data_IF_907496908326
#
_entry.id   IF_907496908326
#
_cell.length_a   1.000
_cell.length_b   1.000
_cell.length_c   1.000
_cell.angle_alpha   90.00
_cell.angle_beta   90.00
_cell.angle_gamma   90.00
#
_symmetry.space_group_name_H-M   'P 1'
#
loop_
_entity.id
_entity.type
_entity.pdbx_description
1 polymer ?
#
# COMPACT_ATOMS: atom_id res chain seq x y z
N UNK A 1 5.93 9.05 40.11
CA UNK A 1 4.81 7.75 39.68
C UNK A 1 5.42 7.11 38.60
N UNK A 2 5.73 5.65 40.12
CA UNK A 2 6.30 4.43 40.07
C UNK A 2 5.89 3.72 38.61
N UNK A 3 6.44 3.13 37.45
CA UNK A 3 6.07 1.95 36.43
C UNK A 3 5.31 0.55 37.14
N UNK A 4 3.88 1.05 36.78
CA UNK A 4 3.27 -0.30 36.88
C UNK A 4 3.76 -1.61 36.06
N UNK A 5 4.31 -2.44 37.21
CA UNK A 5 5.09 -4.04 36.17
C UNK A 5 3.61 -4.67 35.58
N UNK A 6 3.24 -4.94 34.69
CA UNK A 6 2.22 -5.85 34.11
C UNK A 6 2.54 -7.03 34.56
N UNK A 7 2.48 -7.89 35.48
CA UNK A 7 2.34 -9.07 35.36
C UNK A 7 1.56 -10.22 34.69
N UNK A 8 1.58 -9.49 33.63
CA UNK A 8 0.55 -11.06 32.47
C UNK A 8 0.98 -11.12 31.24
N UNK A 9 2.10 -11.19 31.06
CA UNK A 9 3.21 -11.20 29.93
C UNK A 9 3.46 -12.59 29.20
N UNK A 10 3.02 -13.77 30.37
CA UNK A 10 3.12 -14.83 29.25
C UNK A 10 1.77 -15.84 28.94
N UNK A 11 0.55 -15.28 29.51
CA UNK A 11 -0.38 -15.72 28.84
C UNK A 11 -0.97 -15.04 27.36
N UNK A 12 -0.66 -13.49 27.35
CA UNK A 12 -0.77 -12.76 25.91
C UNK A 12 0.01 -13.10 25.27
N UNK A 13 1.14 -13.45 25.05
CA UNK A 13 1.81 -14.03 23.99
C UNK A 13 1.39 -15.45 23.53
N UNK A 14 0.90 -16.18 24.06
CA UNK A 14 0.17 -17.69 23.85
C UNK A 14 -1.36 -17.36 23.08
N UNK A 15 -1.45 -16.68 23.06
CA UNK A 15 -3.27 -15.86 22.39
C UNK A 15 -2.77 -15.04 21.38
N UNK A 16 -1.72 -14.26 21.12
CA UNK A 16 -1.50 -13.72 19.71
C UNK A 16 -1.08 -14.61 18.96
N UNK A 17 0.06 -15.48 19.28
CA UNK A 17 0.26 -17.20 18.17
C UNK A 17 -0.95 -17.72 18.15
N UNK A 18 -1.81 -17.65 18.67
CA UNK A 18 -3.18 -18.83 18.51
C UNK A 18 -3.74 -17.55 17.17
N UNK A 19 -3.97 -16.22 17.54
CA UNK A 19 -4.86 -15.53 16.48
C UNK A 19 -4.24 -15.16 14.94
N UNK A 20 -2.78 -15.57 15.34
CA UNK A 20 -1.89 -14.84 14.05
C UNK A 20 -1.95 -16.45 13.59
N UNK A 21 -2.10 -17.81 13.73
CA UNK A 21 -2.56 -18.47 13.33
C UNK A 21 -3.97 -18.71 12.62
N UNK A 22 -5.05 -19.02 13.44
CA UNK A 22 -6.25 -18.72 12.76
C UNK A 22 -6.41 -17.13 11.83
N UNK A 23 -6.12 -16.30 11.87
CA UNK A 23 -6.02 -15.56 10.70
C UNK A 23 -5.54 -16.23 9.34
N UNK A 24 -4.36 -16.36 9.29
CA UNK A 24 -3.07 -17.60 8.41
C UNK A 24 -4.46 -18.04 7.55
N UNK A 25 -4.75 -18.85 8.88
CA UNK A 25 -5.59 -20.00 7.99
C UNK A 25 -6.72 -19.13 7.30
N UNK A 26 -7.65 -18.77 7.74
CA UNK A 26 -8.86 -18.26 7.40
C UNK A 26 -8.48 -17.64 6.02
N UNK A 27 -7.22 -16.40 6.24
CA UNK A 27 -7.32 -15.95 4.64
C UNK A 27 -6.95 -16.97 3.40
N UNK A 28 -5.80 -18.02 4.18
CA UNK A 28 -5.50 -19.21 3.07
C UNK A 28 -6.70 -20.06 3.22
N UNK A 29 -8.36 -20.46 3.61
CA UNK A 29 -9.13 -20.63 3.45
C UNK A 29 -9.76 -20.07 2.60
N UNK A 30 -9.86 -18.81 2.94
CA UNK A 30 -10.66 -17.89 1.53
C UNK A 30 -9.91 -17.79 0.24
N UNK A 31 -8.52 -17.88 0.38
CA UNK A 31 -7.89 -17.66 -1.12
C UNK A 31 -8.20 -18.83 -1.45
N UNK A 32 -8.12 -20.15 -1.28
CA UNK A 32 -8.53 -21.40 -1.45
C UNK A 32 -9.94 -21.59 -2.26
N UNK A 33 -11.17 -21.15 -1.36
CA UNK A 33 -12.25 -21.32 -2.18
C UNK A 33 -12.75 -19.96 -3.26
N UNK A 34 -11.85 -18.90 -3.25
CA UNK A 34 -11.92 -18.16 -4.48
C UNK A 34 -10.97 -18.73 -5.53
N UNK A 35 -10.38 -19.55 -5.31
CA UNK A 35 -9.58 -21.02 -6.36
C UNK A 35 -10.09 -21.66 -6.58
N UNK A 36 -11.10 -22.06 -7.22
CA UNK A 36 -12.12 -23.20 -7.06
C UNK A 36 -11.37 -24.18 -8.31
N UNK A 37 -10.78 -23.40 -8.98
CA UNK A 37 -10.39 -24.40 -10.49
C UNK A 37 -9.21 -25.15 -10.67
N UNK A 38 -8.10 -24.38 -9.72
CA UNK A 38 -6.55 -24.65 -10.03
C UNK A 38 -5.80 -24.82 -9.24
N UNK A 39 -6.05 -25.70 -8.37
CA UNK A 39 -5.27 -25.99 -7.22
C UNK A 39 -3.80 -26.66 -7.50
N UNK A 40 -4.08 -27.34 -8.32
CA UNK A 40 -2.62 -28.57 -9.07
C UNK A 40 -1.93 -27.34 -9.56
N UNK A 41 -1.89 -25.90 -9.58
CA UNK A 41 -1.07 -25.19 -9.99
C UNK A 41 -0.38 -23.97 -9.07
N UNK A 42 -0.99 -24.48 -7.44
CA UNK A 42 -0.77 -23.98 -6.69
C UNK A 42 0.84 -24.02 -5.89
N UNK A 43 1.72 -23.30 -6.13
CA UNK A 43 3.17 -23.33 -6.16
C UNK A 43 3.08 -22.78 -4.54
N UNK A 44 3.17 -24.25 -3.94
CA UNK A 44 3.14 -24.06 -1.83
C UNK A 44 5.21 -23.54 -1.75
N UNK A 45 5.86 -24.09 -2.46
CA UNK A 45 7.20 -23.89 -2.26
C UNK A 45 7.50 -21.83 -1.89
N UNK A 46 6.89 -21.29 -3.00
CA UNK A 46 7.38 -20.08 -3.13
C UNK A 46 5.97 -19.31 -2.14
N UNK A 47 4.88 -19.88 -2.06
CA UNK A 47 4.38 -19.28 -0.96
C UNK A 47 4.91 -19.75 0.52
N UNK A 48 5.53 -20.47 0.96
CA UNK A 48 6.51 -20.64 2.23
C UNK A 48 7.39 -20.12 2.05
N UNK A 49 8.13 -19.94 1.29
CA UNK A 49 9.00 -18.83 1.02
C UNK A 49 8.74 -17.47 1.06
N UNK A 50 7.39 -16.55 0.45
CA UNK A 50 7.42 -15.47 0.75
C UNK A 50 7.02 -15.39 2.16
N UNK A 51 6.30 -16.16 3.11
CA UNK A 51 5.74 -16.39 4.16
C UNK A 51 7.07 -15.82 4.93
N UNK A 52 7.80 -16.91 4.82
CA UNK A 52 9.06 -17.01 5.53
C UNK A 52 9.73 -15.48 5.38
N UNK A 53 9.84 -14.73 4.44
CA UNK A 53 10.20 -13.69 4.20
C UNK A 53 9.77 -12.82 4.86
N UNK A 54 8.63 -13.01 4.84
CA UNK A 54 7.87 -11.67 5.24
C UNK A 54 7.55 -11.73 6.64
N UNK A 55 7.70 -12.78 7.32
CA UNK A 55 8.02 -13.09 8.92
C UNK A 55 8.79 -12.77 9.15
N UNK A 56 10.08 -12.96 8.82
CA UNK A 56 11.86 -12.41 8.87
C UNK A 56 11.86 -11.13 8.57
N UNK A 57 11.67 -10.41 7.75
CA UNK A 57 11.31 -9.04 7.44
C UNK A 57 9.91 -8.42 8.75
N UNK A 58 9.24 -8.45 9.04
CA UNK A 58 8.38 -8.44 9.90
C UNK A 58 9.23 -8.12 11.50
N UNK A 59 9.61 -9.28 12.11
CA UNK A 59 10.42 -9.06 12.83
C UNK A 59 11.83 -8.31 12.75
N UNK A 60 12.49 -8.40 11.34
CA UNK A 60 13.72 -6.96 11.90
C UNK A 60 13.20 -5.68 11.84
N UNK A 61 12.16 -5.39 11.16
CA UNK A 61 11.81 -4.05 10.77
C UNK A 61 10.87 -3.73 12.26
N UNK A 62 10.42 -4.52 13.01
CA UNK A 62 9.53 -3.74 14.49
C UNK A 62 10.45 -4.08 15.57
N UNK A 63 11.58 -5.22 15.65
CA UNK A 63 11.86 -5.86 16.77
C UNK A 63 13.91 -5.74 16.45
N UNK A 64 14.39 -5.70 15.81
CA UNK A 64 15.57 -5.49 15.58
C UNK A 64 16.01 -4.05 15.60
N UNK A 65 17.43 -3.97 16.44
CA UNK A 65 17.91 -2.72 16.88
C UNK A 65 17.97 -2.16 15.30
N UNK A 66 18.76 -2.81 14.75
CA UNK A 66 18.97 -2.25 12.58
C UNK A 66 17.93 -1.66 12.07
N UNK A 67 17.06 -2.67 12.05
CA UNK A 67 15.69 -2.81 11.51
C UNK A 67 14.93 -1.62 11.99
N UNK A 68 14.78 -0.81 13.52
CA UNK A 68 13.89 0.21 13.53
C UNK A 68 14.99 1.08 13.42
N UNK A 69 15.97 0.96 13.46
CA UNK A 69 16.62 2.33 12.81
C UNK A 69 17.15 2.90 11.60
N UNK A 70 16.43 1.66 10.77
CA UNK A 70 16.70 1.48 9.16
C UNK A 70 15.18 2.34 9.00
N UNK A 71 14.06 1.83 9.38
CA UNK A 71 12.55 2.09 9.53
C UNK A 71 12.35 3.97 9.82
N UNK A 72 12.81 3.71 11.42
CA UNK A 72 12.97 5.39 11.96
C UNK A 72 14.20 5.91 10.86
N UNK A 73 15.06 5.62 10.53
CA UNK A 73 15.33 6.67 9.75
C UNK A 73 14.83 7.41 8.11
N UNK A 74 14.18 6.44 8.00
CA UNK A 74 13.21 6.49 6.71
C UNK A 74 11.84 7.40 7.36
N UNK A 75 11.57 6.95 8.47
CA UNK A 75 10.46 7.90 8.72
C UNK A 75 10.26 9.25 9.16
N UNK A 76 12.08 9.25 9.73
CA UNK A 76 12.08 10.62 9.69
C UNK A 76 12.61 11.77 9.02
N UNK A 77 13.50 10.67 7.57
CA UNK A 77 13.66 11.41 6.45
C UNK A 77 12.22 12.18 5.42
N UNK A 78 10.97 10.87 5.64
CA UNK A 78 10.09 11.70 5.12
C UNK A 78 8.99 12.85 6.39
N UNK A 79 9.33 12.48 7.43
CA UNK A 79 8.74 13.72 7.99
C UNK A 79 9.16 14.97 7.86
N UNK A 80 10.61 14.97 7.78
CA UNK A 80 11.29 16.33 7.06
C UNK A 80 10.83 16.82 5.89
N UNK A 81 10.87 15.55 4.78
CA UNK A 81 10.03 16.28 3.41
C UNK A 81 8.41 16.97 3.68
N UNK A 82 7.90 16.28 4.80
CA UNK A 82 6.35 17.01 4.96
C UNK A 82 6.51 18.37 6.08
N UNK A 83 7.89 18.37 6.47
CA UNK A 83 7.77 19.81 7.17
C UNK A 83 8.01 20.89 5.55
N UNK A 84 8.39 19.97 4.24
CA UNK A 84 9.26 21.55 3.45
C UNK A 84 7.47 21.30 2.64
N UNK A 85 6.74 20.36 2.45
CA UNK A 85 5.93 20.50 2.00
C UNK A 85 4.45 21.40 2.83
N UNK A 86 5.11 21.27 4.22
CA UNK A 86 4.10 22.28 5.02
C UNK A 86 4.09 23.88 4.70
N UNK A 87 5.53 24.09 4.15
CA UNK A 87 5.76 25.59 4.24
C UNK A 87 5.32 25.92 2.59
N UNK A 88 5.66 25.16 2.11
CA UNK A 88 4.39 25.60 0.39
C UNK A 88 2.81 25.78 0.79
N UNK A 89 2.38 25.10 1.42
CA UNK A 89 1.15 25.06 1.71
C UNK A 89 1.00 26.53 2.54
N UNK A 90 1.59 26.13 3.89
CA UNK A 90 1.35 27.45 4.31
C UNK A 90 1.55 28.71 3.59
N UNK A 91 2.32 29.18 2.90
CA UNK A 91 2.40 30.11 1.79
C UNK A 91 1.32 30.26 1.26
N UNK A 92 0.68 28.91 0.66
CA UNK A 92 -0.04 29.22 -0.15
C UNK A 92 -1.43 29.39 0.57
N UNK A 93 -1.84 29.06 1.43
CA UNK A 93 -3.16 28.80 2.22
C UNK A 93 -2.77 29.63 3.66
N UNK A 94 -1.98 30.19 4.13
CA UNK A 94 -1.75 30.25 5.40
C UNK A 94 -2.49 31.26 6.37
N UNK A 95 -3.51 32.28 5.94
CA UNK A 95 -4.47 32.59 6.35
C UNK A 95 -5.65 31.82 6.32
N UNK A 96 -5.50 30.90 5.90
CA UNK A 96 -6.66 29.92 5.83
C UNK A 96 -6.53 28.63 7.50
N UNK A 97 -5.34 28.54 7.56
CA UNK A 97 -4.70 27.64 8.31
C UNK A 97 -4.04 28.45 9.85
N UNK A 98 -5.42 28.26 10.77
CA UNK A 98 -5.28 28.77 12.02
C UNK A 98 -4.71 28.32 13.29
N UNK A 99 -3.35 28.95 13.44
CA UNK A 99 -2.87 27.97 14.21
C UNK A 99 -3.81 26.89 15.65
N UNK A 100 -3.68 25.88 15.93
CA UNK A 100 -4.63 25.00 16.48
C UNK A 100 -5.44 24.19 15.60
N UNK A 101 -6.14 24.98 14.74
CA UNK A 101 -7.18 23.85 13.99
C UNK A 101 -6.65 23.11 12.76
N UNK A 102 -7.09 22.17 12.64
CA UNK A 102 -7.00 20.76 11.94
C UNK A 102 -7.30 20.86 10.63
N UNK A 103 -7.13 21.22 9.55
CA UNK A 103 -7.71 20.68 8.39
C UNK A 103 -6.99 19.78 7.58
N UNK A 104 -7.66 18.31 7.62
CA UNK A 104 -7.43 17.28 6.95
C UNK A 104 -7.03 17.85 5.17
N UNK A 105 -7.39 18.28 4.31
CA UNK A 105 -7.20 18.80 3.45
C UNK A 105 -6.26 19.28 3.35
N UNK A 106 -5.87 20.39 3.57
CA UNK A 106 -4.67 21.59 4.02
C UNK A 106 -3.40 20.69 5.03
N UNK A 107 -3.41 20.13 5.56
CA UNK A 107 -2.15 19.40 6.41
C UNK A 107 -2.11 18.12 5.34
N UNK A 108 -2.64 17.42 5.25
CA UNK A 108 -2.38 15.75 4.75
C UNK A 108 -2.32 15.72 3.54
N UNK A 109 -3.79 15.93 2.87
CA UNK A 109 -3.66 15.91 1.23
C UNK A 109 -2.50 16.62 0.49
N UNK A 110 -2.53 18.19 0.92
CA UNK A 110 -2.08 19.15 0.10
C UNK A 110 -0.20 18.77 -0.04
N UNK A 111 0.71 18.28 0.97
CA UNK A 111 1.65 17.43 0.57
C UNK A 111 1.96 16.74 -0.85
N UNK A 112 0.55 15.80 -0.65
CA UNK A 112 0.90 14.91 -1.65
C UNK A 112 1.08 15.78 -2.96
N UNK A 113 1.36 17.13 -3.32
CA UNK A 113 1.86 17.65 -4.63
C UNK A 113 3.13 17.66 -4.62
N UNK A 114 3.87 18.05 -3.73
CA UNK A 114 5.67 17.80 -3.60
C UNK A 114 6.21 16.66 -3.03
N UNK A 115 5.58 15.75 -2.62
CA UNK A 115 5.78 14.35 -2.95
C UNK A 115 6.19 13.68 -4.42
N UNK A 116 4.30 14.20 -5.19
CA UNK A 116 4.78 13.85 -6.36
C UNK A 116 5.78 14.67 -7.02
N UNK A 117 6.24 15.68 -7.14
CA UNK A 117 7.53 16.20 -7.36
C UNK A 117 8.47 15.50 -7.45
N UNK A 118 9.06 15.21 -6.01
CA UNK A 118 10.18 14.35 -5.60
C UNK A 118 9.79 13.35 -6.39
N UNK A 119 9.42 12.82 -6.72
CA UNK A 119 8.49 11.72 -7.62
C UNK A 119 9.31 11.73 -9.15
N UNK A 120 8.67 12.49 -9.58
CA UNK A 120 8.97 13.21 -10.56
C UNK A 120 10.56 13.37 -10.85
N UNK A 121 11.17 14.42 -10.49
CA UNK A 121 12.08 14.48 -10.05
C UNK A 121 13.41 13.43 -10.20
N UNK A 122 12.92 12.66 -9.20
CA UNK A 122 13.67 10.74 -8.93
C UNK A 122 13.40 10.10 -10.42
N UNK A 123 12.51 10.39 -11.00
CA UNK A 123 11.99 9.92 -12.19
C UNK A 123 12.82 10.08 -13.57
N UNK A 124 12.65 11.60 -13.87
CA UNK A 124 13.38 12.42 -14.68
C UNK A 124 15.47 11.94 -14.46
N UNK A 125 15.92 11.77 -13.28
CA UNK A 125 16.75 11.60 -13.52
C UNK A 125 17.58 10.17 -13.42
N UNK A 126 16.61 9.43 -13.52
CA UNK A 126 16.87 7.78 -13.96
C UNK A 126 16.98 7.15 -12.36
N UNK A 127 17.22 7.75 -11.00
CA UNK A 127 17.56 7.09 -10.02
C UNK A 127 15.93 6.10 -10.00
N UNK A 128 14.68 6.45 -10.18
CA UNK A 128 14.17 5.79 -9.90
C UNK A 128 13.81 4.28 -10.47
N UNK A 129 13.85 4.43 -11.91
CA UNK A 129 14.00 3.03 -12.65
C UNK A 129 15.09 2.07 -12.45
N UNK A 130 16.02 2.40 -11.79
CA UNK A 130 17.54 1.95 -11.62
C UNK A 130 16.83 1.22 -10.24
N UNK A 131 16.41 1.71 -9.00
CA UNK A 131 15.97 1.59 -7.95
C UNK A 131 14.68 0.08 -8.35
N UNK A 132 13.73 0.44 -9.13
CA UNK A 132 12.88 -0.41 -9.12
C UNK A 132 13.32 -1.82 -9.87
N UNK A 133 13.89 -1.58 -10.94
CA UNK A 133 14.73 -2.99 -11.50
C UNK A 133 15.62 -3.67 -10.84
N UNK A 134 16.75 -2.92 -9.55
CA UNK A 134 16.92 -3.46 -8.80
C UNK A 134 16.31 -4.39 -8.17
N UNK A 135 15.35 -3.62 -7.12
CA UNK A 135 14.29 -4.49 -6.38
C UNK A 135 13.76 -5.27 -6.79
N UNK A 136 12.58 -5.12 -7.80
CA UNK A 136 12.10 -6.34 -9.00
C UNK A 136 12.61 -7.34 -9.20
N UNK A 137 13.76 -7.53 -9.73
CA UNK A 137 15.03 -7.93 -9.74
C UNK A 137 14.90 -9.16 -8.86
N UNK A 138 15.30 -8.83 -8.22
CA UNK A 138 15.39 -9.37 -6.54
C UNK A 138 14.37 -10.47 -6.20
N UNK A 139 13.00 -9.60 -6.12
CA UNK A 139 11.91 -10.24 -6.10
C UNK A 139 11.06 -11.23 -6.64
N UNK A 140 11.94 -10.90 -8.07
CA UNK A 140 11.03 -12.18 -8.75
C UNK A 140 12.03 -13.22 -8.76
N UNK A 141 12.90 -13.48 -8.34
CA UNK A 141 13.70 -14.62 -7.58
C UNK A 141 12.78 -15.13 -6.26
N UNK A 142 12.68 -14.39 -5.29
CA UNK A 142 11.97 -15.09 -4.32
C UNK A 142 10.38 -15.52 -4.12
N UNK A 143 9.88 -14.45 -5.28
CA UNK A 143 7.90 -14.97 -5.23
C UNK A 143 7.88 -15.75 -6.06
N UNK A 144 8.49 -16.23 -6.78
CA UNK A 144 8.40 -16.86 -7.99
C UNK A 144 7.31 -16.64 -9.36
N UNK A 145 6.92 -15.66 -9.35
CA UNK A 145 6.15 -14.89 -10.37
C UNK A 145 7.43 -14.48 -11.61
N UNK A 146 6.79 -13.60 -12.58
CA UNK A 146 7.67 -13.30 -13.44
C UNK A 146 8.32 -11.78 -13.34
N UNK A 147 9.09 -11.72 -13.99
CA UNK A 147 10.32 -10.51 -13.77
C UNK A 147 8.98 -8.94 -14.39
N UNK A 148 7.87 -8.99 -14.52
CA UNK A 148 7.09 -8.13 -15.25
C UNK A 148 6.08 -8.20 -14.22
N UNK A 149 5.40 -8.98 -13.23
CA UNK A 149 4.86 -8.94 -12.05
C UNK A 149 5.40 -8.23 -11.04
N UNK A 150 6.72 -8.58 -10.87
CA UNK A 150 7.63 -8.12 -9.77
C UNK A 150 8.06 -6.62 -10.11
N UNK A 151 8.32 -6.45 -11.17
CA UNK A 151 8.20 -4.99 -11.79
C UNK A 151 7.08 -3.71 -11.72
N UNK A 152 6.00 -4.66 -12.21
CA UNK A 152 4.78 -3.90 -11.84
C UNK A 152 4.20 -3.61 -10.18
N UNK A 153 4.60 -4.14 -9.36
CA UNK A 153 4.22 -4.56 -7.99
C UNK A 153 5.15 -2.77 -7.12
N UNK A 154 6.56 -3.40 -7.66
CA UNK A 154 7.39 -2.07 -7.01
C UNK A 154 7.36 -0.69 -7.42
N UNK A 155 6.77 -0.84 -9.11
CA UNK A 155 6.44 0.36 -9.99
C UNK A 155 5.72 0.97 -9.21
N UNK A 156 4.24 0.39 -9.33
CA UNK A 156 3.07 0.85 -8.61
C UNK A 156 2.97 1.38 -7.11
N UNK A 157 3.72 0.84 -6.36
CA UNK A 157 4.10 1.32 -4.95
C UNK A 157 4.81 2.50 -5.00
N UNK A 158 5.71 2.85 -5.51
CA UNK A 158 6.38 3.93 -5.83
C UNK A 158 5.83 5.16 -6.65
N UNK A 159 5.20 4.82 -7.56
CA UNK A 159 5.01 6.01 -8.33
C UNK A 159 3.49 6.02 -8.80
N UNK A 160 2.87 5.15 -8.27
CA UNK A 160 1.28 4.77 -8.54
C UNK A 160 1.09 4.22 -9.42
N UNK A 161 -0.73 3.78 -9.13
CA UNK A 161 -0.61 2.57 -10.51
C UNK A 161 -1.43 2.93 -11.78
N UNK A 162 -1.87 4.69 -11.58
CA UNK A 162 -1.77 5.02 -12.79
C UNK A 162 -1.00 5.21 -13.32
N UNK A 163 0.26 5.98 -13.41
CA UNK A 163 1.41 6.21 -14.05
C UNK A 163 2.41 4.82 -14.18
N UNK A 164 1.79 4.03 -13.28
CA UNK A 164 2.85 2.44 -13.75
C UNK A 164 1.75 2.06 -15.05
N UNK A 165 0.40 2.12 -14.66
CA UNK A 165 -0.23 1.02 -16.59
C UNK A 165 0.02 2.27 -17.44
N UNK A 166 0.32 3.64 -17.50
CA UNK A 166 0.49 4.51 -18.54
C UNK A 166 1.72 3.87 -19.14
N UNK A 167 3.12 3.60 -18.27
CA UNK A 167 3.89 2.93 -18.81
C UNK A 167 3.84 1.46 -19.43
N UNK A 168 3.07 0.87 -18.87
CA UNK A 168 3.09 -0.51 -19.38
C UNK A 168 1.98 -1.15 -20.49
N UNK A 169 0.97 0.59 -21.40
CA UNK A 169 0.15 0.50 -22.15
C UNK A 169 0.68 0.03 -23.50
N UNK A 170 1.78 -0.28 -24.00
CA UNK A 170 2.52 -1.15 -24.88
C UNK A 170 2.31 -2.58 -24.48
N UNK A 171 2.41 -2.93 -23.34
CA UNK A 171 2.94 -4.74 -22.87
C UNK A 171 0.85 -4.65 -22.93
N UNK A 172 0.38 -4.23 -21.95
CA UNK A 172 -0.98 -4.55 -21.64
C UNK A 172 -1.75 -5.39 -23.28
N UNK A 173 -1.51 -4.96 -24.27
CA UNK A 173 -2.21 -5.72 -24.95
C UNK A 173 -1.71 -7.49 -25.12
N UNK A 174 -0.40 -7.83 -25.15
CA UNK A 174 0.21 -9.05 -25.59
C UNK A 174 0.13 -9.73 -24.38
N UNK A 175 -0.38 -9.50 -23.15
CA UNK A 175 -0.92 -10.18 -21.79
C UNK A 175 -1.62 -11.06 -22.00
N UNK A 176 -1.33 -12.02 -21.26
CA UNK A 176 -2.82 -13.38 -21.10
C UNK A 176 -3.64 -12.62 -19.56
N UNK A 177 -4.97 -12.99 -19.58
CA UNK A 177 -5.50 -12.69 -18.76
C UNK A 177 -5.07 -12.91 -17.45
N UNK A 178 -4.25 -14.08 -16.88
CA UNK A 178 -3.98 -14.13 -15.52
C UNK A 178 -3.28 -13.08 -15.46
N UNK A 179 -1.76 -12.85 -16.39
CA UNK A 179 -0.70 -12.00 -16.47
C UNK A 179 -1.62 -11.13 -15.75
N UNK A 180 -2.39 -10.33 -16.40
CA UNK A 180 -3.56 -8.79 -16.25
C UNK A 180 -4.04 -9.01 -15.43
N UNK A 181 -4.58 -10.08 -14.59
CA UNK A 181 -5.41 -10.06 -13.37
C UNK A 181 -4.36 -9.60 -12.67
N UNK A 182 -2.77 -10.51 -12.27
CA UNK A 182 -1.91 -10.21 -11.27
C UNK A 182 -1.21 -9.23 -11.33
N UNK A 183 -1.03 -8.24 -12.45
CA UNK A 183 -0.65 -6.94 -12.60
C UNK A 183 -1.62 -5.63 -11.93
N UNK A 184 -3.17 -5.95 -12.69
CA UNK A 184 -4.16 -5.16 -12.18
C UNK A 184 -4.28 -5.01 -10.15
N UNK A 185 -4.16 -6.90 -10.13
CA UNK A 185 -4.33 -7.05 -8.33
C UNK A 185 -3.26 -6.46 -7.92
N UNK A 186 -1.60 -6.45 -8.11
CA UNK A 186 -0.40 -5.87 -7.55
C UNK A 186 -0.74 -4.75 -7.39
N UNK A 187 -0.94 -3.63 -8.46
CA UNK A 187 -1.01 -2.34 -8.60
C UNK A 187 -2.26 -1.74 -8.00
N UNK A 188 -2.99 -2.56 -7.75
CA UNK A 188 -4.40 -2.54 -6.72
C UNK A 188 -4.24 -2.51 -5.19
N UNK A 189 -3.23 -3.60 -4.90
CA UNK A 189 -2.87 -3.43 -3.75
C UNK A 189 -2.42 -2.80 -3.13
N UNK A 190 -1.48 -2.05 -3.85
CA UNK A 190 -0.29 -1.33 -2.98
C UNK A 190 -0.46 0.27 -2.75
N UNK A 191 -0.48 0.96 -1.63
CA UNK A 191 -0.44 1.94 -1.60
C UNK A 191 1.09 3.03 -2.20
N UNK A 192 1.00 3.98 -2.97
CA UNK A 192 1.77 4.82 -3.72
C UNK A 192 2.49 5.71 -2.81
N UNK A 193 3.97 5.86 -3.15
CA UNK A 193 4.50 6.80 -2.04
C UNK A 193 4.02 7.91 -1.99
N UNK A 194 3.39 8.70 -2.73
CA UNK A 194 2.77 9.96 -3.13
C UNK A 194 1.47 10.37 -1.51
N UNK A 195 1.00 9.04 -1.53
CA UNK A 195 0.21 9.10 -0.32
C UNK A 195 0.25 8.70 0.93
N UNK A 196 1.72 8.31 1.04
CA UNK A 196 2.16 8.02 2.49
C UNK A 196 2.60 8.71 3.53
N UNK A 197 3.06 9.89 2.95
CA UNK A 197 2.64 10.93 4.26
C UNK A 197 1.91 11.39 4.56
N UNK A 198 0.41 10.99 3.68
CA UNK A 198 -0.62 11.23 4.24
C UNK A 198 -0.97 10.88 5.62
N UNK A 199 -0.74 9.34 5.50
CA UNK A 199 -0.65 7.70 6.51
C UNK A 199 -0.17 8.41 7.56
N UNK A 200 0.93 8.85 7.53
CA UNK A 200 1.92 9.25 8.40
C UNK A 200 1.95 10.31 9.51
N UNK A 201 0.97 10.74 8.85
CA UNK A 201 -0.04 12.31 9.56
C UNK A 201 -0.93 11.33 10.60
N UNK A 202 -1.53 10.28 10.44
CA UNK A 202 -2.83 9.69 11.00
C UNK A 202 -1.65 8.66 12.02
N UNK A 203 -0.87 7.74 11.68
CA UNK A 203 -0.64 6.49 12.15
C UNK A 203 1.01 6.75 12.23
N UNK A 204 1.54 5.91 13.44
CA UNK A 204 2.65 6.31 13.82
C UNK A 204 3.74 5.61 12.43
N UNK A 205 4.30 6.67 11.79
CA UNK A 205 5.15 6.49 11.15
C UNK A 205 6.34 5.32 10.50
N UNK A 206 6.32 3.95 11.37
CA UNK A 206 7.23 3.08 11.60
C UNK A 206 6.26 2.21 11.13
N UNK A 207 4.62 2.48 11.82
CA UNK A 207 4.09 1.25 11.33
C UNK A 207 3.93 1.14 9.65
N UNK A 208 3.62 2.76 9.43
CA UNK A 208 3.45 2.76 8.11
C UNK A 208 4.13 2.41 7.14
N UNK A 209 5.25 2.76 7.37
CA UNK A 209 6.37 2.31 6.46
C UNK A 209 6.96 0.24 6.71
N UNK A 210 6.47 -0.39 7.74
CA UNK A 210 6.47 -1.51 8.04
C UNK A 210 5.09 -2.05 6.98
N UNK A 211 4.12 -1.19 7.17
CA UNK A 211 2.96 -2.33 6.55
C UNK A 211 3.07 -1.89 4.90
N UNK A 212 3.79 -0.94 4.29
CA UNK A 212 4.12 -0.76 2.90
C UNK A 212 4.96 -1.82 2.30
N UNK A 213 5.66 -2.49 3.14
CA UNK A 213 7.17 -3.31 2.59
C UNK A 213 5.96 -4.57 3.08
N UNK A 214 5.79 -5.32 3.98
CA UNK A 214 5.08 -6.22 4.80
C UNK A 214 3.46 -6.66 3.30
N UNK A 215 3.00 -5.56 2.83
CA UNK A 215 1.50 -6.07 2.35
C UNK A 215 2.26 -5.57 0.78
N UNK A 216 3.16 -5.95 0.47
CA UNK A 216 3.70 -6.41 -1.00
C UNK A 216 3.60 -7.80 -0.70
N UNK A 217 4.73 -8.50 -0.25
CA UNK A 217 4.72 -9.93 0.07
C UNK A 217 3.38 -10.72 0.31
N UNK A 218 2.55 -10.15 1.24
CA UNK A 218 1.24 -10.40 1.70
C UNK A 218 0.39 -10.26 -0.24
N UNK A 219 0.33 -9.48 -0.97
CA UNK A 219 0.12 -9.46 -2.15
C UNK A 219 0.37 -10.78 -2.99
N UNK A 220 1.94 -11.39 -3.02
CA UNK A 220 2.02 -12.13 -3.86
C UNK A 220 1.93 -13.67 -3.18
N UNK A 221 1.45 -13.81 -1.66
CA UNK A 221 0.90 -14.67 -1.40
C UNK A 221 -0.37 -15.21 -1.82
N UNK A 222 -1.09 -13.98 -1.41
CA UNK A 222 -2.63 -14.13 -1.81
C UNK A 222 -3.07 -14.31 -3.07
N UNK A 223 -1.81 -13.63 -4.21
CA UNK A 223 -1.80 -14.16 -5.76
C UNK A 223 -2.02 -15.71 -5.81
N UNK A 224 -0.47 -15.93 -5.77
CA UNK A 224 -0.07 -16.84 -5.66
C UNK A 224 -1.53 -18.54 -5.59
N UNK A 225 -2.07 -17.95 -4.22
CA UNK A 225 -3.42 -18.88 -4.19
C UNK A 225 -4.32 -18.60 -4.87
N UNK A 226 -4.84 -17.14 -5.19
CA UNK A 226 -6.17 -17.00 -6.33
C UNK A 226 -6.16 -17.21 -7.75
N UNK A 227 -4.99 -16.46 -7.97
CA UNK A 227 -4.64 -17.03 -9.73
C UNK A 227 -3.28 -17.75 -9.88
N UNK A 228 -3.24 -18.83 -9.40
CA UNK A 228 -1.66 -19.87 -9.95
C UNK A 228 -1.85 -19.50 -11.66
N UNK A 229 -0.50 -19.24 -11.81
CA UNK A 229 -0.19 -19.84 -13.43
C UNK A 229 1.74 -19.20 -13.48
N UNK A 230 2.08 -20.02 -14.66
CA UNK A 230 3.54 -20.13 -15.02
C UNK A 230 3.67 -19.23 -16.05
N UNK A 231 4.55 -17.97 -14.96
CA UNK A 231 4.92 -16.71 -15.67
C UNK A 231 5.41 -17.01 -17.39
N UNK A 232 5.16 -16.76 -18.04
CA UNK A 232 5.54 -16.31 -19.74
C UNK A 232 6.40 -15.38 -19.69
N UNK A 233 8.07 -15.85 -19.90
CA UNK A 233 8.95 -14.71 -19.65
C UNK A 233 9.06 -13.96 -20.86
N UNK A 234 8.52 -14.69 -21.65
CA UNK A 234 8.77 -14.83 -23.38
C UNK A 234 8.78 -13.09 -23.50
N UNK A 235 7.44 -12.47 -23.32
CA UNK A 235 7.03 -11.37 -23.08
C UNK A 235 7.77 -10.39 -22.43
N UNK A 236 8.73 -11.15 -21.65
CA UNK A 236 9.15 -9.84 -20.34
C UNK A 236 10.80 -10.17 -20.61
N UNK A 237 11.17 -10.40 -22.07
CA UNK A 237 12.57 -9.69 -22.00
C UNK A 237 12.87 -8.27 -21.91
N UNK A 238 14.42 -8.01 -20.99
CA UNK A 238 14.07 -6.46 -20.26
C UNK A 238 14.54 -5.68 -21.32
N UNK A 239 13.91 -5.82 -22.89
CA UNK A 239 14.41 -4.93 -23.33
C UNK A 239 12.50 -4.36 -24.56
N UNK A 240 11.87 -5.44 -23.58
CA UNK A 240 10.19 -5.32 -23.75
C UNK A 240 9.79 -3.66 -22.92
N UNK A 241 10.56 -4.21 -21.14
CA UNK A 241 10.19 -3.25 -20.69
C UNK A 241 11.26 -1.87 -20.74
N UNK A 242 12.50 -1.81 -21.96
CA UNK A 242 13.26 -0.73 -21.87
C UNK A 242 12.45 -0.18 -23.34
N UNK A 243 11.51 -1.03 -24.19
CA UNK A 243 11.47 -0.57 -25.54
C UNK A 243 9.92 0.68 -25.08
N UNK A 244 9.42 0.26 -24.00
CA UNK A 244 8.10 0.64 -22.97
C UNK A 244 8.94 2.10 -23.12
N UNK A 245 9.84 2.23 -22.28
CA UNK A 245 10.52 3.49 -22.26
C UNK A 245 11.64 4.00 -23.75
N UNK A 246 11.80 3.61 -24.77
CA UNK A 246 12.03 4.32 -25.56
C UNK A 246 11.32 4.53 -26.67
N UNK A 247 9.56 3.75 -26.84
CA UNK A 247 8.55 4.36 -27.60
C UNK A 247 8.09 5.79 -26.64
N UNK A 248 8.06 5.91 -25.49
CA UNK A 248 8.03 7.02 -25.12
C UNK A 248 9.78 7.80 -25.37
N UNK A 249 10.11 7.49 -27.06
CA UNK A 249 10.93 9.28 -27.00
C UNK A 249 10.42 9.93 -25.93
N UNK A 250 11.94 10.09 -25.17
CA UNK A 250 11.06 11.83 -24.65
C UNK A 250 11.31 12.94 -25.24
N UNK A 251 10.10 12.92 -25.69
CA UNK A 251 10.32 15.00 -26.30
C UNK A 251 11.29 14.93 -24.93
N UNK A 252 11.85 15.78 -25.60
CA UNK A 252 12.91 16.45 -24.29
C UNK A 252 12.39 17.03 -23.22
N UNK A 253 11.20 16.59 -22.65
CA UNK A 253 10.15 17.33 -21.55
C UNK A 253 10.94 18.11 -21.26
N UNK A 254 11.30 19.62 -21.36
CA UNK A 254 11.85 20.55 -20.24
C UNK A 254 11.84 20.62 -19.16
N UNK A 255 12.77 20.08 -18.37
CA UNK A 255 13.03 19.94 -16.83
C UNK A 255 11.33 20.55 -16.10
N UNK A 256 11.52 21.67 -16.70
CA UNK A 256 10.27 22.29 -15.86
C UNK A 256 8.65 22.25 -16.37
N UNK A 257 8.54 21.24 -17.56
CA UNK A 257 7.58 21.03 -18.37
C UNK A 257 7.18 20.05 -17.15
N UNK A 258 7.98 19.03 -17.29
CA UNK A 258 8.05 17.58 -15.88
C UNK A 258 7.68 18.07 -14.98
N UNK A 259 8.15 18.77 -14.30
CA UNK A 259 7.95 19.56 -13.27
C UNK A 259 6.27 20.21 -13.18
N UNK A 260 5.67 20.68 -13.63
CA UNK A 260 4.76 21.40 -13.69
C UNK A 260 3.59 20.26 -13.57
N UNK A 261 3.98 19.07 -14.87
CA UNK A 261 2.50 18.09 -15.03
C UNK A 261 2.69 17.47 -13.83
N UNK A 262 3.61 16.75 -12.74
CA UNK A 262 4.23 15.92 -11.69
C UNK A 262 3.05 17.19 -10.63
N UNK A 263 3.29 17.89 -10.57
CA UNK A 263 2.38 19.29 -9.77
C UNK A 263 0.85 19.31 -9.74
N UNK A 264 0.99 19.21 -10.97
CA UNK A 264 -0.96 18.71 -11.49
C UNK A 264 -1.16 17.78 -11.07
N UNK A 265 -0.68 16.80 -11.48
CA UNK A 265 -0.72 15.43 -11.22
C UNK A 265 -1.01 15.10 -9.71
N UNK A 266 -0.56 15.63 -8.68
CA UNK A 266 -0.33 15.29 -7.03
C UNK A 266 -1.35 16.18 -6.75
N UNK A 267 -1.64 17.69 -7.25
CA UNK A 267 -2.74 18.07 -6.88
C UNK A 267 -4.26 17.13 -7.14
N UNK A 268 -4.44 17.09 -8.53
CA UNK A 268 -5.62 15.94 -8.94
C UNK A 268 -6.06 15.25 -7.99
N UNK A 269 -4.68 14.32 -7.86
CA UNK A 269 -4.64 13.21 -6.24
C UNK A 269 -5.56 13.58 -4.81
N UNK A 270 -5.13 14.83 -4.42
CA UNK A 270 -5.37 15.72 -3.41
C UNK A 270 -6.75 16.05 -3.61
N UNK A 271 -7.27 16.44 -4.68
CA UNK A 271 -8.30 16.91 -4.72
C UNK A 271 -10.01 15.31 -5.03
N UNK A 272 -9.27 14.47 -5.73
CA UNK A 272 -9.82 13.62 -5.81
C UNK A 272 -10.43 13.02 -4.60
N UNK A 273 -9.01 12.67 -3.69
CA UNK A 273 -9.19 12.00 -2.45
C UNK A 273 -10.12 12.81 -1.40
N UNK A 274 -9.70 14.31 -1.82
CA UNK A 274 -10.39 14.64 -0.60
C UNK A 274 -12.07 14.94 -1.45
N UNK A 275 -12.49 15.11 -2.30
CA UNK A 275 -13.90 14.61 -2.52
C UNK A 275 -14.43 13.54 -2.70
N UNK A 276 -13.36 12.42 -2.77
CA UNK A 276 -13.95 11.02 -2.25
C UNK A 276 -14.65 10.77 -0.79
N UNK A 277 -13.51 11.29 0.22
CA UNK A 277 -13.84 11.25 1.40
C UNK A 277 -15.07 12.31 1.89
N UNK A 278 -15.26 13.58 1.50
CA UNK A 278 -16.52 14.03 0.95
C UNK A 278 -17.83 13.10 1.48
N UNK A 279 -17.76 13.21 0.00
CA UNK A 279 -18.92 12.04 -0.69
C UNK A 279 -18.93 10.40 0.29
N UNK A 280 -18.20 9.81 0.23
CA UNK A 280 -18.12 8.67 0.98
C UNK A 280 -18.61 9.05 2.93
N UNK A 281 -17.85 9.68 3.62
CA UNK A 281 -18.41 10.15 5.07
C UNK A 281 -20.32 10.51 4.57
N UNK A 282 -20.45 11.53 3.87
CA UNK A 282 -21.65 12.17 3.87
C UNK A 282 -23.09 10.66 3.43
N UNK A 283 -22.33 10.23 2.82
CA UNK A 283 -23.09 8.60 2.46
C UNK A 283 -23.38 8.02 3.63
N UNK A 284 -22.26 7.07 4.09
CA UNK A 284 -22.05 6.58 5.51
C UNK A 284 -23.08 7.14 6.36
N UNK A 285 -23.04 8.56 6.77
CA UNK A 285 -23.84 9.45 7.67
C UNK A 285 -25.35 8.97 7.38
N UNK A 286 -25.64 9.32 5.98
CA UNK A 286 -26.99 9.34 5.81
C UNK A 286 -27.82 7.95 6.12
N UNK A 287 -26.77 7.10 5.64
CA UNK A 287 -26.74 5.44 5.68
C UNK A 287 -27.14 5.16 6.98
N UNK A 288 -26.48 5.54 8.29
CA UNK A 288 -26.43 5.34 9.33
C UNK A 288 -28.06 5.90 10.17
N UNK A 289 -28.30 7.47 9.48
CA UNK A 289 -29.72 8.46 10.07
C UNK A 289 -30.55 7.34 9.30
N UNK A 290 -30.75 6.71 7.91
CA UNK A 290 -31.59 6.06 7.77
C UNK A 290 -32.07 4.83 8.19
N UNK A 291 -30.91 3.60 8.74
CA UNK A 291 -31.03 2.84 9.81
C UNK A 291 -31.41 3.04 11.10
N UNK A 292 -30.97 4.23 11.52
CA UNK A 292 -31.45 4.28 13.08
C UNK A 292 -32.62 4.45 13.09
N UNK A 293 -33.36 5.69 12.10
CA UNK A 293 -34.63 5.37 11.79
C UNK A 293 -35.47 4.80 11.60
N UNK A 294 -35.24 3.75 11.12
CA UNK A 294 -36.18 1.84 10.45
C UNK A 294 -35.98 1.21 11.25
N UNK A 295 -34.44 0.91 12.27
CA UNK A 295 -34.59 -0.02 12.92
C UNK A 295 -33.90 0.20 14.38
N UNK A 296 -33.77 1.36 14.78
CA UNK A 296 -33.27 2.36 15.96
C UNK A 296 -32.02 1.82 16.16
N UNK A 297 -31.56 1.06 15.06
CA UNK A 297 -29.71 1.22 15.05
C UNK A 297 -29.01 1.41 14.20
N UNK A 298 -27.55 2.06 14.22
CA UNK A 298 -26.90 2.64 13.83
C UNK A 298 -26.31 1.54 12.64
N UNK A 299 -25.94 2.02 11.17
CA UNK A 299 -25.68 0.30 10.06
C UNK A 299 -24.40 0.52 10.57
N UNK A 300 -23.41 1.17 10.75
CA UNK A 300 -22.12 0.88 11.49
C UNK A 300 -21.73 -0.34 12.54
N UNK A 301 -22.80 -0.05 13.49
CA UNK A 301 -23.18 -1.11 14.47
C UNK A 301 -23.48 -2.34 13.99
N UNK A 302 -24.42 -2.45 12.98
CA UNK A 302 -24.75 -3.41 12.46
C UNK A 302 -23.40 -4.85 11.57
N UNK A 303 -22.58 -3.23 10.71
CA UNK A 303 -21.50 -3.92 10.32
C UNK A 303 -20.25 -4.29 11.17
N UNK A 304 -20.33 -4.21 12.43
CA UNK A 304 -19.07 -4.17 13.61
C UNK A 304 -19.34 -5.40 13.87
N UNK A 305 -21.21 -5.88 13.97
CA UNK A 305 -20.88 -7.21 14.37
C UNK A 305 -21.17 -8.47 13.52
N UNK A 306 -21.30 -8.03 12.46
CA UNK A 306 -20.57 -8.73 11.20
C UNK A 306 -18.94 -9.51 10.89
N UNK A 307 -18.61 -8.43 11.30
CA UNK A 307 -17.45 -8.34 11.10
C UNK A 307 -16.29 -8.80 12.29
N UNK A 308 -17.33 -8.44 13.72
CA UNK A 308 -16.55 -8.82 14.81
C UNK A 308 -15.82 -10.23 14.70
N UNK A 309 -16.14 -11.48 14.42
CA UNK A 309 -15.35 -12.79 13.77
C UNK A 309 -14.09 -12.49 13.68
N UNK A 310 -14.37 -11.78 12.67
CA UNK A 310 -13.34 -11.44 12.06
C UNK A 310 -11.77 -11.04 12.20
N UNK A 311 -12.29 -9.49 13.21
CA UNK A 311 -12.07 -9.03 13.62
C UNK A 311 -11.28 -9.16 15.12
N UNK A 312 -11.97 -9.90 15.22
CA UNK A 312 -10.86 -11.08 16.89
C UNK A 312 -10.11 -11.86 16.15
N UNK A 313 -10.91 -13.12 15.09
CA UNK A 313 -9.33 -13.78 14.46
C UNK A 313 -7.54 -13.22 13.80
N UNK A 314 -7.99 -11.89 13.62
CA UNK A 314 -6.87 -11.38 13.48
C UNK A 314 -6.43 -10.51 14.78
N UNK A 315 -7.19 -10.72 15.60
CA UNK A 315 -6.10 -10.79 17.04
C UNK A 315 -6.66 -9.36 17.59
N UNK A 316 -7.40 -8.52 16.99
CA UNK A 316 -7.90 -7.68 17.94
C UNK A 316 -8.16 -7.99 19.26
N UNK A 317 -8.10 -7.14 20.48
CA UNK A 317 -8.91 -7.46 21.79
C UNK A 317 -10.35 -7.11 21.84
N UNK A 318 -11.18 -8.33 22.29
CA UNK A 318 -12.55 -8.45 22.21
C UNK A 318 -13.59 -7.09 23.03
N UNK A 319 -12.73 -6.41 23.15
CA UNK A 319 -13.57 -4.63 23.69
C UNK A 319 -13.37 -3.79 22.48
N UNK A 320 -11.93 -4.12 21.70
CA UNK A 320 -12.16 -3.07 20.42
C UNK A 320 -12.34 -3.75 18.91
N UNK A 321 -13.13 -5.50 19.00
CA UNK A 321 -13.23 -6.02 18.13
C UNK A 321 -14.65 -5.63 16.85
N UNK A 322 -14.98 -4.71 17.84
CA UNK A 322 -16.58 -3.94 17.62
C UNK A 322 -16.64 -3.06 16.71
N UNK A 323 -15.61 -2.28 17.47
CA UNK A 323 -15.37 -0.95 16.37
C UNK A 323 -14.53 -1.42 15.45
N UNK A 324 -13.30 -2.35 15.44
CA UNK A 324 -12.68 -2.43 14.17
C UNK A 324 -13.41 -3.06 13.39
N UNK A 325 -14.44 -4.26 13.45
CA UNK A 325 -15.10 -4.81 12.52
C UNK A 325 -15.77 -4.04 12.06
#
# INVERSE_FOLDING_TARGET
MAPVKNNNSMGATGMEYVHFVLGLVMVLALALLANRRNWKQIKLRYIGQLLVVELALAWFMLNSEVGLAVVGGFAAGFTKLMEFAKQGTDFVFGGLVNEGAFSFFLMVLMPIVFISVLIGILQYIRLLPIVIRGIGTVLARINGMGKLESFNAISSMIVGQSENFIALKNILPHLNEKQMYTLAATAMSTVSMSIVGAYMQLIEPRYVVAALVLNMFSTFVVLSLINPYEPDNTVTDAKALAEGDEHHTPKKENFFEMLGEYIMAGFTVAVIVGAMLVGFIALIALINYLFEAAFGVNFQHVMGYIFYPVAWILGIPGSEALQAG
#
